data_IF_885091185875
#
_entry.id   IF_885091185875
#
_cell.length_a   1.000
_cell.length_b   1.000
_cell.length_c   1.000
_cell.angle_alpha   90.00
_cell.angle_beta   90.00
_cell.angle_gamma   90.00
#
_symmetry.space_group_name_H-M   'P 1'
#
loop_
_entity.id
_entity.type
_entity.pdbx_description
1 polymer ?
#
# COMPACT_ATOMS: atom_id res chain seq x y z
N UNK A 1 28.04 -0.22 12.63
CA UNK A 1 28.52 -1.21 11.58
C UNK A 1 27.96 -2.54 11.16
N UNK A 2 27.55 -3.50 12.12
CA UNK A 2 28.08 -4.66 12.27
C UNK A 2 26.49 -4.84 11.87
N UNK A 3 25.51 -4.54 12.69
CA UNK A 3 24.33 -4.83 12.21
C UNK A 3 23.76 -4.40 11.05
N UNK A 4 23.91 -3.27 10.54
CA UNK A 4 24.05 -3.30 8.69
C UNK A 4 24.83 -4.13 7.41
N UNK A 5 25.74 -4.97 8.28
CA UNK A 5 26.40 -5.62 7.62
C UNK A 5 26.14 -7.07 7.63
N UNK A 6 25.48 -7.33 8.71
CA UNK A 6 24.67 -8.54 8.84
C UNK A 6 23.13 -8.84 8.11
N UNK A 7 22.50 -7.28 8.42
CA UNK A 7 20.94 -7.41 7.15
C UNK A 7 21.06 -6.59 6.19
N UNK A 8 21.70 -5.94 5.35
CA UNK A 8 22.18 -5.86 4.07
C UNK A 8 22.24 -7.42 3.07
N UNK A 9 21.48 -7.16 2.05
CA UNK A 9 21.39 -8.06 0.86
C UNK A 9 22.80 -8.29 0.54
N UNK A 10 23.14 -10.05 -0.29
CA UNK A 10 24.81 -10.21 0.02
C UNK A 10 25.62 -9.68 -1.09
N UNK A 11 25.06 -9.00 -2.32
CA UNK A 11 25.64 -7.72 -3.44
C UNK A 11 26.31 -6.70 -2.25
N UNK A 12 25.21 -6.33 -1.31
CA UNK A 12 25.75 -5.35 -0.23
C UNK A 12 26.42 -5.05 1.14
N UNK A 13 25.83 -5.94 1.52
CA UNK A 13 27.17 -6.54 2.46
C UNK A 13 28.63 -7.29 2.43
N UNK A 14 28.84 -7.67 0.73
CA UNK A 14 30.41 -7.68 0.37
C UNK A 14 31.08 -6.41 0.23
N UNK A 15 30.66 -4.84 0.07
CA UNK A 15 30.99 -3.51 0.06
C UNK A 15 31.31 -3.22 1.79
N UNK A 16 30.22 -3.22 1.74
CA UNK A 16 30.07 -3.36 3.77
C UNK A 16 31.11 -3.49 4.49
N UNK A 17 31.32 -4.69 4.48
CA UNK A 17 32.39 -5.23 5.01
C UNK A 17 33.53 -4.63 4.12
N UNK A 18 34.12 -4.51 3.23
CA UNK A 18 35.23 -3.79 2.88
C UNK A 18 35.95 -2.79 3.01
N UNK A 19 34.15 -2.10 3.01
CA UNK A 19 34.48 -0.42 4.17
C UNK A 19 34.73 -0.68 5.86
N UNK A 20 33.99 -1.27 6.32
CA UNK A 20 34.29 -1.35 7.69
C UNK A 20 35.65 -2.11 7.94
N UNK A 21 36.19 -2.71 7.24
CA UNK A 21 37.65 -3.17 7.45
C UNK A 21 38.36 -1.93 6.99
N UNK A 22 38.27 -1.19 5.92
CA UNK A 22 39.25 0.63 5.90
C UNK A 22 38.89 1.11 6.75
N UNK A 23 38.14 1.63 7.50
CA UNK A 23 37.62 2.57 8.62
C UNK A 23 37.62 1.73 10.36
N UNK A 24 38.51 0.72 10.53
CA UNK A 24 38.69 -0.05 11.83
C UNK A 24 38.62 1.17 12.95
N UNK A 25 39.43 2.52 12.92
CA UNK A 25 39.45 3.07 13.76
C UNK A 25 38.14 4.90 13.68
N UNK A 26 37.43 4.73 13.30
CA UNK A 26 36.72 5.86 12.58
C UNK A 26 35.02 4.95 11.94
N UNK A 27 34.05 4.99 12.81
CA UNK A 27 32.60 3.96 13.18
C UNK A 27 32.04 4.90 12.14
N UNK A 28 32.18 6.23 12.18
CA UNK A 28 31.03 7.36 11.41
C UNK A 28 31.18 7.64 10.34
N UNK A 29 32.84 7.93 9.98
CA UNK A 29 33.33 7.63 8.72
C UNK A 29 32.51 6.36 7.97
N UNK A 30 33.12 5.18 8.18
CA UNK A 30 32.63 3.38 7.53
C UNK A 30 30.74 4.17 7.32
N UNK A 31 30.14 4.76 8.27
CA UNK A 31 28.88 4.34 8.26
C UNK A 31 28.56 5.14 7.22
N UNK A 32 29.03 6.66 7.10
CA UNK A 32 28.58 7.60 5.99
C UNK A 32 29.21 7.08 4.51
N UNK A 33 30.39 6.16 4.59
CA UNK A 33 30.89 5.75 3.41
C UNK A 33 29.79 4.41 2.49
N UNK A 34 29.21 3.79 3.32
CA UNK A 34 28.71 2.53 3.14
C UNK A 34 26.97 3.53 2.94
N UNK A 35 26.43 4.48 3.33
CA UNK A 35 25.38 4.88 3.14
C UNK A 35 25.74 5.98 1.69
N UNK A 36 26.83 6.40 1.52
CA UNK A 36 27.14 7.01 0.06
C UNK A 36 27.12 5.85 -0.85
N UNK A 37 27.72 4.82 -1.02
CA UNK A 37 27.68 3.71 -1.87
C UNK A 37 25.80 2.82 -2.04
N UNK A 38 25.55 2.55 -1.05
CA UNK A 38 24.15 2.04 -0.80
C UNK A 38 23.14 3.58 -2.17
N UNK A 39 23.84 4.89 -1.23
CA UNK A 39 22.51 5.47 -2.29
C UNK A 39 23.58 5.78 -4.05
N UNK A 40 24.56 5.45 -3.98
CA UNK A 40 24.75 5.42 -5.51
C UNK A 40 24.46 4.68 -6.36
N UNK A 41 24.01 2.97 -5.44
CA UNK A 41 24.05 2.05 -6.42
C UNK A 41 21.94 1.67 -6.50
N UNK A 42 21.80 2.31 -5.33
CA UNK A 42 19.98 2.12 -4.78
C UNK A 42 19.08 3.16 -4.79
N UNK A 43 19.80 4.69 -4.69
CA UNK A 43 18.74 5.61 -4.52
C UNK A 43 18.79 6.27 -5.95
N UNK A 44 19.17 6.02 -7.09
CA UNK A 44 18.48 6.42 -8.21
C UNK A 44 17.44 6.71 -8.33
N UNK A 45 16.99 8.13 -8.78
CA UNK A 45 15.53 8.15 -8.99
C UNK A 45 14.41 7.11 -9.41
N UNK A 46 15.25 6.57 -10.39
CA UNK A 46 14.13 5.78 -11.20
C UNK A 46 14.27 4.41 -10.79
N UNK A 47 14.93 3.62 -9.56
CA UNK A 47 15.56 2.67 -8.89
C UNK A 47 14.62 2.50 -8.08
N UNK A 48 14.36 3.82 -7.54
CA UNK A 48 13.79 4.27 -5.90
C UNK A 48 11.99 3.69 -6.45
N UNK A 49 11.82 4.91 -8.03
CA UNK A 49 10.29 4.76 -8.00
C UNK A 49 10.01 2.83 -8.77
N UNK A 50 10.69 2.21 -9.31
CA UNK A 50 10.99 1.29 -9.92
C UNK A 50 10.43 0.15 -8.92
N UNK A 51 11.19 0.11 -7.49
CA UNK A 51 11.20 -0.47 -6.16
C UNK A 51 9.81 -0.32 -5.91
N UNK A 52 9.19 1.29 -5.80
CA UNK A 52 7.75 0.94 -5.14
C UNK A 52 6.44 0.97 -5.83
N UNK A 53 6.82 0.95 -7.03
CA UNK A 53 6.11 -0.20 -8.00
C UNK A 53 5.67 -1.18 -8.57
N UNK A 54 6.83 -1.50 -8.11
CA UNK A 54 6.87 -3.22 -7.64
C UNK A 54 6.24 -3.45 -6.79
N UNK A 55 6.74 -3.40 -5.29
CA UNK A 55 5.72 -3.11 -3.98
C UNK A 55 4.31 -3.12 -4.11
N UNK A 56 4.00 -1.87 -4.66
CA UNK A 56 2.69 -1.80 -4.97
C UNK A 56 2.15 -2.95 -5.72
N UNK A 57 2.52 -3.26 -7.22
CA UNK A 57 2.08 -4.57 -7.99
C UNK A 57 2.28 -5.56 -7.62
N UNK A 58 3.22 -5.92 -6.63
CA UNK A 58 3.03 -7.12 -5.68
C UNK A 58 2.31 -7.42 -4.47
N UNK A 59 1.34 -6.29 -3.82
CA UNK A 59 0.63 -6.06 -2.97
C UNK A 59 -0.82 -6.52 -3.85
N UNK A 60 -1.38 -7.69 -3.12
CA UNK A 60 -2.37 -8.50 -3.35
C UNK A 60 -3.63 -7.57 -3.16
N UNK A 61 -4.45 -7.93 -3.88
CA UNK A 61 -6.05 -7.70 -4.26
C UNK A 61 -6.54 -7.49 -2.34
N UNK A 62 -7.71 -7.03 -2.28
CA UNK A 62 -7.81 -7.16 -1.20
C UNK A 62 -9.14 -8.44 -0.70
N UNK A 63 -9.69 -9.14 -0.04
CA UNK A 63 -10.15 -9.74 0.17
C UNK A 63 -11.52 -8.85 1.19
N UNK A 64 -12.68 -9.56 1.55
CA UNK A 64 -13.76 -9.35 2.28
C UNK A 64 -13.27 -9.51 3.59
N UNK A 65 -12.20 -9.96 4.03
CA UNK A 65 -11.93 -10.66 5.24
C UNK A 65 -10.38 -9.85 5.75
N UNK A 66 -9.74 -9.01 5.33
CA UNK A 66 -8.83 -8.34 5.26
C UNK A 66 -8.68 -7.08 5.63
N UNK A 67 -9.16 -6.88 6.71
CA UNK A 67 -9.59 -5.87 7.29
C UNK A 67 -7.85 -4.80 7.96
N UNK A 68 -7.01 -5.92 8.15
CA UNK A 68 -6.15 -5.82 9.10
C UNK A 68 -5.06 -4.99 7.51
N UNK A 69 -5.12 -5.56 6.39
CA UNK A 69 -3.76 -5.54 5.43
C UNK A 69 -4.32 -3.99 5.12
N UNK A 70 -4.97 -3.24 5.45
CA UNK A 70 -4.87 -1.79 5.18
C UNK A 70 -4.16 -1.01 5.76
N UNK A 71 -3.36 -1.26 6.89
CA UNK A 71 -2.24 -0.72 6.84
C UNK A 71 -1.27 -1.40 6.50
N UNK A 72 -1.06 -2.04 6.19
CA UNK A 72 0.32 -2.81 5.15
C UNK A 72 0.26 -1.62 3.88
N UNK A 73 -0.68 -1.46 3.57
CA UNK A 73 -1.00 -1.08 1.65
C UNK A 73 -0.60 0.62 2.39
N UNK A 74 -1.08 1.03 3.68
CA UNK A 74 -0.89 2.15 4.28
C UNK A 74 0.71 2.82 4.39
N UNK A 75 1.33 1.87 5.03
CA UNK A 75 2.59 1.43 5.19
C UNK A 75 3.22 1.88 3.93
N UNK A 76 3.02 1.31 2.75
CA UNK A 76 3.46 1.14 1.32
C UNK A 76 3.41 2.63 0.90
N UNK A 77 1.84 3.32 0.93
CA UNK A 77 1.85 4.44 0.75
C UNK A 77 2.64 5.78 1.59
N UNK A 78 2.71 5.60 2.63
CA UNK A 78 3.40 6.53 3.28
C UNK A 78 4.91 6.72 2.94
N UNK A 79 5.33 5.26 2.83
CA UNK A 79 6.85 5.65 1.68
C UNK A 79 7.05 5.99 0.74
N UNK A 80 5.68 6.19 0.33
CA UNK A 80 5.86 6.49 -1.25
C UNK A 80 5.69 7.86 -1.28
N UNK A 81 4.80 8.65 0.12
CA UNK A 81 4.63 9.93 0.04
C UNK A 81 5.88 10.82 1.21
N UNK A 82 6.24 9.97 1.84
CA UNK A 82 8.02 10.00 2.41
C UNK A 82 9.27 10.46 1.07
N UNK A 83 9.16 9.71 -0.11
CA UNK A 83 9.63 9.96 -0.95
C UNK A 83 9.90 10.67 -1.86
N UNK A 84 8.32 11.15 -2.25
CA UNK A 84 7.68 12.13 -2.78
C UNK A 84 8.13 13.54 -2.51
N UNK A 85 8.18 13.60 -0.94
CA UNK A 85 8.37 14.67 0.04
C UNK A 85 9.66 15.53 -0.71
N UNK A 86 11.16 14.38 -0.94
CA UNK A 86 12.23 14.42 -1.41
C UNK A 86 12.37 15.45 -2.79
N UNK A 87 12.74 16.22 -3.21
CA UNK A 87 12.80 16.96 -4.22
C UNK A 87 13.33 16.15 -5.45
N UNK A 88 14.47 14.99 -4.99
CA UNK A 88 15.14 14.65 -6.02
C UNK A 88 13.70 13.18 -6.95
N UNK A 89 13.25 12.98 -5.83
CA UNK A 89 12.05 12.20 -6.14
C UNK A 89 10.73 12.40 -6.77
N UNK A 90 10.50 14.11 -6.11
CA UNK A 90 9.15 14.24 -6.62
C UNK A 90 8.48 14.42 -7.73
N UNK A 91 9.11 14.93 -8.80
CA UNK A 91 9.27 15.07 -10.37
C UNK A 91 8.75 13.40 -11.08
N UNK A 92 9.42 12.48 -10.45
CA UNK A 92 9.36 10.86 -11.30
C UNK A 92 8.08 10.60 -10.42
N UNK A 93 7.41 10.69 -9.12
CA UNK A 93 6.58 10.23 -8.19
C UNK A 93 5.21 11.71 -8.59
N UNK A 94 5.40 12.42 -9.21
CA UNK A 94 4.05 13.36 -9.55
C UNK A 94 3.17 13.03 -9.92
N UNK A 95 3.25 11.34 -10.94
CA UNK A 95 1.63 11.13 -11.37
C UNK A 95 0.84 10.27 -10.45
N UNK A 96 1.53 10.49 -9.00
CA UNK A 96 0.23 9.75 -7.80
C UNK A 96 -0.63 10.90 -7.48
N UNK A 97 -0.73 12.37 -8.00
CA UNK A 97 -1.46 13.02 -7.62
C UNK A 97 -2.49 13.08 -8.75
N UNK A 98 -2.22 12.14 -10.38
CA UNK A 98 -3.73 12.16 -10.76
C UNK A 98 -4.30 10.82 -10.63
N UNK A 99 -5.16 10.79 -11.16
CA UNK A 99 -6.04 9.40 -11.32
C UNK A 99 -5.27 7.87 -12.03
N UNK A 100 -4.06 8.36 -12.92
CA UNK A 100 -3.07 7.30 -13.40
C UNK A 100 -2.66 7.00 -12.30
N UNK A 101 -1.83 7.23 -11.55
CA UNK A 101 -1.60 6.69 -10.08
C UNK A 101 -2.15 6.02 -9.29
N UNK A 102 -3.53 6.41 -8.95
CA UNK A 102 -4.02 6.57 -7.55
C UNK A 102 -4.99 5.51 -8.10
N UNK A 103 -5.68 5.44 -9.70
CA UNK A 103 -6.15 4.23 -9.33
C UNK A 103 -6.12 2.85 -9.99
N UNK A 104 -5.11 2.92 -10.28
CA UNK A 104 -4.01 1.43 -9.95
C UNK A 104 -4.01 0.47 -9.08
N UNK A 105 -4.32 1.54 -7.69
CA UNK A 105 -4.37 1.32 -6.01
C UNK A 105 -5.55 1.09 -5.90
N UNK A 106 -6.55 1.93 -6.20
CA UNK A 106 -7.90 1.61 -6.22
C UNK A 106 -8.53 0.60 -6.65
N UNK A 107 -8.58 0.06 -7.90
CA UNK A 107 -8.77 -0.99 -8.46
C UNK A 107 -8.52 -2.16 -7.54
N UNK A 108 -7.16 -2.28 -6.49
CA UNK A 108 -6.94 -3.67 -5.59
C UNK A 108 -8.04 -3.28 -4.03
N UNK A 109 -8.36 -2.55 -4.04
CA UNK A 109 -9.56 -2.21 -2.62
C UNK A 109 -10.97 -2.86 -3.26
N UNK A 110 -11.81 -3.49 -2.26
CA UNK A 110 -12.42 -3.85 -2.03
C UNK A 110 -14.06 -2.58 -2.47
N UNK A 111 -15.12 -3.03 -3.22
CA UNK A 111 -15.80 -2.54 -3.67
C UNK A 111 -16.69 -1.18 -3.44
N UNK A 112 -16.69 -1.64 -1.81
CA UNK A 112 -17.12 -0.35 -0.88
C UNK A 112 -16.15 0.71 -0.12
N UNK A 113 -14.73 0.40 -0.50
CA UNK A 113 -13.42 1.30 -0.10
C UNK A 113 -13.68 2.21 -1.88
N UNK A 114 -13.93 1.33 -3.12
CA UNK A 114 -13.65 2.30 -4.31
C UNK A 114 -14.90 3.27 -4.25
N UNK A 115 -16.07 3.11 -4.25
CA UNK A 115 -16.97 3.89 -4.03
C UNK A 115 -16.92 4.84 -2.87
N UNK A 116 -16.53 4.19 -1.98
CA UNK A 116 -16.51 6.13 -1.03
C UNK A 116 -15.27 6.61 -1.27
N UNK A 117 -14.38 6.33 -1.74
CA UNK A 117 -13.04 6.95 -2.92
C UNK A 117 -13.53 8.02 -3.46
N UNK A 118 -14.45 7.21 -4.76
CA UNK A 118 -15.03 7.93 -5.87
C UNK A 118 -15.75 9.70 -5.56
N UNK A 119 -16.82 9.14 -4.17
CA UNK A 119 -17.02 10.20 -3.50
C UNK A 119 -16.50 11.53 -2.78
N UNK A 120 -15.75 10.86 -2.26
CA UNK A 120 -14.59 11.85 -1.70
C UNK A 120 -13.62 12.85 -2.51
N UNK A 121 -12.87 12.25 -3.42
CA UNK A 121 -12.31 12.66 -4.65
C UNK A 121 -12.72 13.18 -5.59
N UNK A 122 -14.02 13.11 -6.07
CA UNK A 122 -15.13 14.44 -6.44
C UNK A 122 -16.13 15.67 -5.73
N UNK A 123 -16.35 15.21 -4.45
CA UNK A 123 -16.44 16.27 -3.79
C UNK A 123 -14.65 17.12 -3.29
N UNK A 124 -13.46 16.38 -2.98
CA UNK A 124 -12.56 17.23 -2.66
C UNK A 124 -12.40 18.52 -4.50
N UNK A 125 -12.31 17.42 -5.63
CA UNK A 125 -12.38 18.34 -6.60
C UNK A 125 -13.05 19.65 -7.02
N UNK A 126 -14.49 19.33 -7.11
CA UNK A 126 -16.01 20.38 -6.37
C UNK A 126 -15.22 21.53 -6.04
N UNK A 127 -15.24 21.46 -4.06
CA UNK A 127 -14.52 22.41 -3.01
C UNK A 127 -13.35 22.98 -3.63
N UNK A 128 -12.43 22.41 -4.15
CA UNK A 128 -11.00 22.71 -4.20
C UNK A 128 -10.39 23.30 -5.93
N UNK A 129 -11.64 23.19 -6.56
CA UNK A 129 -11.14 23.72 -8.08
C UNK A 129 -10.04 22.82 -8.56
N UNK A 130 -9.43 21.86 -8.05
CA UNK A 130 -8.50 21.00 -9.07
C UNK A 130 -8.99 19.97 -9.97
N UNK A 131 -8.07 19.18 -10.73
CA UNK A 131 -8.37 18.57 -11.61
C UNK A 131 -7.99 17.41 -11.03
N UNK A 132 -7.47 16.76 -10.06
CA UNK A 132 -7.26 15.75 -9.06
C UNK A 132 -7.16 15.86 -7.84
N UNK A 133 -7.36 15.11 -6.50
CA UNK A 133 -7.05 15.73 -5.13
C UNK A 133 -5.47 15.30 -5.45
N UNK A 134 -4.70 15.70 -4.42
CA UNK A 134 -3.53 15.62 -3.99
C UNK A 134 -3.13 14.16 -3.62
N UNK A 135 -1.60 13.76 -3.35
CA UNK A 135 -1.53 12.17 -2.99
C UNK A 135 -1.67 11.80 -1.75
N UNK A 136 -1.46 12.97 -0.73
CA UNK A 136 -1.33 13.25 0.78
C UNK A 136 -3.27 13.18 0.87
N UNK A 137 -4.00 13.24 0.14
CA UNK A 137 -5.34 13.26 0.58
C UNK A 137 -5.93 11.70 0.43
N UNK A 138 -5.31 11.00 -0.59
CA UNK A 138 -5.87 9.70 -0.76
C UNK A 138 -5.12 9.11 0.52
N UNK A 139 -3.96 8.96 1.03
CA UNK A 139 -2.97 8.32 2.05
C UNK A 139 -3.88 8.38 2.89
N UNK A 140 -4.57 9.81 3.40
CA UNK A 140 -4.97 10.38 4.87
C UNK A 140 -6.95 9.85 4.41
N UNK A 141 -7.01 9.43 3.50
CA UNK A 141 -8.32 8.93 2.98
C UNK A 141 -8.23 6.95 3.26
N UNK A 142 -6.73 6.48 2.76
CA UNK A 142 -6.61 5.20 3.43
C UNK A 142 -6.34 4.66 4.37
N UNK A 143 -5.52 6.18 5.72
CA UNK A 143 -5.62 5.85 6.80
C UNK A 143 -6.85 6.16 7.72
N UNK A 144 -7.52 6.50 8.00
CA UNK A 144 -9.11 6.74 7.93
C UNK A 144 -9.39 5.40 8.05
N UNK A 145 -9.92 4.95 6.53
CA UNK A 145 -10.26 3.65 6.27
C UNK A 145 -9.66 2.46 6.94
N UNK A 146 -8.43 2.62 6.90
CA UNK A 146 -8.01 1.68 8.30
C UNK A 146 -8.49 1.54 9.45
N UNK A 147 -8.57 2.92 10.06
CA UNK A 147 -8.64 3.22 11.45
C UNK A 147 -9.81 2.55 11.91
N UNK A 148 -11.23 3.19 10.42
CA UNK A 148 -12.27 2.65 10.69
C UNK A 148 -12.71 1.28 10.62
N UNK A 149 -11.91 0.63 9.90
CA UNK A 149 -12.16 -1.05 9.47
C UNK A 149 -11.91 -1.69 10.96
N UNK A 150 -11.17 -0.95 11.84
CA UNK A 150 -9.87 -1.92 12.65
C UNK A 150 -10.97 -1.31 13.70
N UNK A 151 -11.39 -0.46 14.03
CA UNK A 151 -11.66 -0.12 15.30
C UNK A 151 -12.69 -1.86 15.94
N UNK A 152 -12.20 -1.82 17.31
CA UNK A 152 -13.07 -3.09 17.53
C UNK A 152 -14.58 -3.07 18.19
N UNK A 153 -14.99 -1.69 18.38
CA UNK A 153 -15.94 -0.63 18.39
C UNK A 153 -17.24 -1.24 17.22
N UNK A 154 -17.05 -1.00 16.23
CA UNK A 154 -17.54 -1.57 15.06
C UNK A 154 -17.27 -3.25 14.28
N UNK A 155 -16.81 -4.15 15.06
CA UNK A 155 -17.07 -5.28 14.49
C UNK A 155 -18.39 -5.86 14.74
N UNK A 156 -19.43 -5.57 13.14
CA UNK A 156 -20.40 -6.29 13.57
C UNK A 156 -20.49 -8.39 13.44
N UNK A 157 -20.56 -8.76 14.10
CA UNK A 157 -20.83 -10.16 14.03
C UNK A 157 -21.94 -10.33 12.68
N UNK A 158 -21.52 -11.20 11.94
CA UNK A 158 -22.30 -11.31 10.97
C UNK A 158 -23.13 -12.61 11.41
N UNK A 159 -24.22 -12.28 12.22
CA UNK A 159 -24.98 -13.25 12.49
C UNK A 159 -25.23 -14.26 11.16
N UNK A 160 -24.66 -15.71 11.14
CA UNK A 160 -24.74 -16.54 10.25
C UNK A 160 -26.53 -16.97 10.17
N UNK A 161 -27.32 -16.18 9.54
CA UNK A 161 -28.82 -16.83 9.29
C UNK A 161 -28.45 -17.98 8.55
N UNK A 162 -28.57 -19.05 9.15
CA UNK A 162 -28.26 -20.32 8.30
C UNK A 162 -30.19 -20.28 8.33
N UNK A 163 -30.01 -20.20 6.92
CA UNK A 163 -31.27 -20.80 6.14
C UNK A 163 -32.21 -22.18 6.75
N UNK A 164 -32.70 -21.44 7.75
CA UNK A 164 -33.64 -22.68 8.67
C UNK A 164 -34.01 -23.29 7.06
N UNK A 165 -33.94 -24.95 6.78
CA UNK A 165 -34.13 -25.77 6.47
C UNK A 165 -36.10 -25.68 6.60
N UNK A 166 -37.27 -24.73 5.74
CA UNK A 166 -38.18 -24.92 6.17
C UNK A 166 -38.47 -26.48 5.46
N UNK A 167 -38.88 -27.87 6.22
CA UNK A 167 -39.35 -28.99 5.86
C UNK A 167 -40.70 -28.52 5.82
N UNK A 168 -41.56 -28.59 4.66
CA UNK A 168 -42.72 -28.28 3.66
C UNK A 168 -43.49 -30.05 4.32
N UNK A 169 -44.28 -29.82 4.98
CA UNK A 169 -45.02 -31.08 5.06
C UNK A 169 -45.70 -31.32 4.36
N UNK A 170 -45.48 -31.20 2.72
CA UNK A 170 -46.41 -31.91 1.80
C UNK A 170 -45.76 -32.38 0.59
N UNK A 171 -45.29 -33.47 0.32
CA UNK A 171 -44.54 -33.75 -0.55
C UNK A 171 -45.15 -34.65 -1.78
N UNK A 172 -45.17 -33.15 -2.90
CA UNK A 172 -45.85 -33.11 -3.94
C UNK A 172 -44.75 -32.85 -5.30
N UNK A 173 -43.91 -33.67 -6.13
CA UNK A 173 -42.86 -33.06 -7.05
C UNK A 173 -44.32 -32.47 -8.17
N UNK A 174 -43.43 -31.31 -8.34
CA UNK A 174 -44.48 -30.91 -9.96
C UNK A 174 -43.48 -30.68 -10.95
N UNK A 175 -42.94 -31.70 -11.78
CA UNK A 175 -42.59 -30.80 -13.20
C UNK A 175 -43.01 -30.36 -14.27
N UNK A 176 -42.94 -28.97 -14.21
CA UNK A 176 -42.93 -28.66 -15.62
C UNK A 176 -41.70 -28.71 -16.66
N UNK A 177 -42.63 -29.30 -17.19
CA UNK A 177 -41.96 -29.09 -18.81
C UNK A 177 -42.84 -28.15 -19.91
N UNK A 178 -42.19 -27.21 -20.50
CA UNK A 178 -42.56 -26.39 -21.43
C UNK A 178 -41.61 -26.13 -22.31
N UNK A 179 -42.33 -26.00 -23.47
CA UNK A 179 -41.42 -25.99 -24.93
C UNK A 179 -41.90 -24.59 -25.07
#
# INVERSE_FOLDING_TARGET
>A
MDLLVKWLGPSSSKFARSIRAANVGDADKGLECIWERLQERYGRPEMVESALKKKLNAFPHFTNKDSGRLYDLLDILTEIESAKANPQYSTLLAYFDSSSGINLIVQKLPYGLQEKWTNQASKYKKTNTVSYPPFSFFVNFIKDMSAIRNDPAFVYQRDHVTPGIRRDADGRKWSNSCA
#
